data_IF_503229078749
#
_entry.id   IF_503229078749
#
_cell.length_a   1.000
_cell.length_b   1.000
_cell.length_c   1.000
_cell.angle_alpha   90.00
_cell.angle_beta   90.00
_cell.angle_gamma   90.00
#
_symmetry.space_group_name_H-M   'P 1'
#
loop_
_entity.id
_entity.type
_entity.pdbx_description
1 polymer ?
#
# COMPACT_ATOMS: atom_id res chain seq x y z
N UNK A 1 -12.09 10.14 -14.05
CA UNK A 1 -13.08 10.05 -13.00
C UNK A 1 -12.74 11.18 -12.68
N UNK A 2 -13.83 12.65 -11.74
CA UNK A 2 -13.03 13.18 -10.53
C UNK A 2 -12.87 12.71 -9.40
N UNK A 3 -11.83 13.21 -8.62
CA UNK A 3 -11.05 12.30 -7.30
C UNK A 3 -11.66 13.28 -6.12
N UNK A 4 -12.22 14.77 -6.36
CA UNK A 4 -12.72 15.62 -5.57
C UNK A 4 -14.09 15.19 -4.62
N UNK A 5 -13.83 14.95 -3.23
CA UNK A 5 -14.50 14.19 -2.24
C UNK A 5 -14.79 12.79 -2.08
N UNK A 6 -14.01 12.04 -3.16
CA UNK A 6 -13.90 11.03 -2.86
C UNK A 6 -12.63 10.77 -1.40
N UNK A 7 -13.53 9.37 -0.48
CA UNK A 7 -12.82 8.97 0.97
C UNK A 7 -11.45 8.13 0.02
N UNK A 8 -10.29 8.12 0.53
CA UNK A 8 -8.98 7.39 0.59
C UNK A 8 -8.92 7.04 1.73
N UNK A 9 -8.43 5.60 2.04
CA UNK A 9 -7.85 5.37 3.45
C UNK A 9 -6.45 4.89 2.75
N UNK A 10 -5.45 5.16 3.21
CA UNK A 10 -3.85 4.80 3.39
C UNK A 10 -3.75 3.36 4.47
N UNK A 11 -3.17 2.52 4.40
CA UNK A 11 -2.79 1.82 5.31
C UNK A 11 -1.19 1.77 4.98
N UNK A 12 -0.38 2.49 6.12
CA UNK A 12 0.76 2.10 6.31
C UNK A 12 1.31 3.62 5.31
N UNK A 13 0.47 4.55 5.76
CA UNK A 13 0.72 5.74 5.10
C UNK A 13 1.18 6.81 6.02
N UNK A 14 1.89 6.40 7.24
CA UNK A 14 2.70 7.32 7.99
C UNK A 14 3.84 7.72 7.28
N UNK A 15 4.77 6.99 6.03
CA UNK A 15 6.06 7.19 5.53
C UNK A 15 6.03 6.34 4.08
N UNK A 16 6.98 6.73 3.51
CA UNK A 16 7.80 5.87 2.40
C UNK A 16 6.31 6.00 1.63
N UNK A 17 6.36 5.13 0.47
CA UNK A 17 5.42 5.01 -0.58
C UNK A 17 3.83 5.43 -0.11
N UNK A 18 3.53 4.85 0.96
CA UNK A 18 2.05 5.30 1.51
C UNK A 18 1.80 6.55 2.01
N UNK A 19 2.69 7.28 2.12
CA UNK A 19 2.89 8.81 2.22
C UNK A 19 2.72 9.32 0.67
N UNK A 20 3.68 8.95 -0.10
CA UNK A 20 3.81 9.93 -1.42
C UNK A 20 2.27 9.72 -1.98
N UNK A 21 1.55 8.40 -2.26
CA UNK A 21 0.57 7.86 -2.08
C UNK A 21 -0.63 9.01 -1.51
N UNK A 22 -0.54 9.08 -0.21
CA UNK A 22 -1.73 9.72 0.60
C UNK A 22 -1.35 11.20 -0.15
N UNK A 23 -0.99 11.94 0.06
CA UNK A 23 -0.21 13.49 -0.69
C UNK A 23 -0.95 13.74 -2.10
N UNK A 24 -0.29 12.84 -3.04
CA UNK A 24 -1.26 12.81 -4.30
C UNK A 24 -2.38 12.54 -4.42
N UNK A 25 -3.02 11.75 -3.26
CA UNK A 25 -4.53 11.40 -4.31
C UNK A 25 -5.08 12.53 -2.75
N UNK A 26 -4.98 13.31 -1.95
CA UNK A 26 -5.06 14.33 -1.37
C UNK A 26 -5.02 15.93 -2.37
N UNK A 27 -4.03 16.10 -3.05
CA UNK A 27 -3.78 17.06 -4.08
C UNK A 27 -4.45 17.07 -5.40
N UNK A 28 -5.09 15.73 -5.35
CA UNK A 28 -6.50 15.93 -6.59
C UNK A 28 -7.95 15.87 -5.96
N UNK A 29 -8.14 16.43 -4.66
CA UNK A 29 -9.01 16.83 -3.95
C UNK A 29 -9.49 15.70 -3.31
N UNK A 30 -9.26 14.25 -2.30
CA UNK A 30 -9.35 13.77 -1.94
C UNK A 30 -9.57 13.84 -0.77
N UNK A 31 -10.46 13.57 0.26
CA UNK A 31 -10.14 13.36 1.74
C UNK A 31 -9.55 11.93 2.10
N UNK A 32 -8.41 12.48 2.64
CA UNK A 32 -7.59 11.13 2.84
C UNK A 32 -7.01 10.98 4.30
N UNK A 33 -7.42 9.95 4.65
CA UNK A 33 -7.05 9.04 6.15
C UNK A 33 -6.01 8.55 6.44
N UNK A 34 -5.27 8.66 6.48
CA UNK A 34 -4.11 7.46 6.91
C UNK A 34 -3.81 6.77 7.92
N UNK A 35 -3.36 5.70 8.20
CA UNK A 35 -3.60 4.57 9.29
C UNK A 35 -2.20 3.81 9.17
N UNK A 36 -1.68 4.04 10.33
CA UNK A 36 0.06 3.38 10.70
C UNK A 36 -0.01 2.86 12.03
N UNK A 37 0.56 1.65 12.27
CA UNK A 37 1.01 1.65 13.30
C UNK A 37 2.09 2.51 14.16
N UNK A 38 2.75 3.13 13.56
CA UNK A 38 3.83 4.08 14.12
C UNK A 38 2.81 5.71 14.24
N UNK A 39 3.05 5.92 15.59
CA UNK A 39 2.71 7.08 15.91
C UNK A 39 3.03 8.24 15.16
N UNK A 40 4.18 7.99 15.48
CA UNK A 40 5.24 9.70 15.46
C UNK A 40 5.31 9.30 13.89
N UNK A 41 5.34 8.52 13.16
CA UNK A 41 5.22 8.60 11.44
C UNK A 41 3.93 9.24 11.11
N UNK A 42 2.89 9.09 11.62
CA UNK A 42 1.90 9.49 11.89
C UNK A 42 1.17 11.57 11.74
N UNK A 43 1.90 11.74 12.94
CA UNK A 43 2.27 13.14 13.44
C UNK A 43 3.23 13.67 12.21
N UNK A 44 4.47 13.05 12.16
CA UNK A 44 5.42 13.58 10.43
C UNK A 44 4.51 13.61 9.32
N UNK A 45 3.55 12.86 9.11
CA UNK A 45 2.67 13.02 7.92
C UNK A 45 1.81 14.38 8.04
N UNK A 46 1.15 14.40 9.39
CA UNK A 46 0.28 15.29 9.26
C UNK A 46 1.16 16.75 8.97
N UNK A 47 1.82 16.70 9.76
CA UNK A 47 3.20 18.03 9.98
C UNK A 47 3.79 18.15 8.30
N UNK A 48 3.73 17.01 7.36
CA UNK A 48 4.45 17.17 5.83
C UNK A 48 3.49 17.55 4.85
N UNK A 49 2.40 17.09 5.68
CA UNK A 49 0.94 17.32 4.66
C UNK A 49 0.09 18.46 5.04
N UNK A 50 0.86 19.49 6.07
CA UNK A 50 0.29 20.88 6.04
C UNK A 50 -0.12 21.74 5.05
N UNK A 51 0.86 21.51 3.81
CA UNK A 51 0.15 22.16 2.58
C UNK A 51 -1.13 21.29 2.14
N UNK A 52 -1.71 20.50 2.33
CA UNK A 52 -3.01 19.38 2.08
C UNK A 52 -3.90 19.49 3.73
N UNK A 53 -4.68 20.31 3.42
CA UNK A 53 -5.72 20.79 4.25
C UNK A 53 -6.53 19.56 4.66
N UNK A 54 -6.41 18.58 4.67
CA UNK A 54 -7.52 17.24 4.86
C UNK A 54 -7.18 15.91 5.11
N UNK A 55 -5.11 15.93 5.71
CA UNK A 55 -5.21 14.05 6.06
C UNK A 55 -5.77 14.33 7.48
N UNK A 56 -6.25 13.14 7.76
CA UNK A 56 -6.96 12.60 9.06
C UNK A 56 -5.63 11.61 9.44
N UNK A 57 -5.63 10.72 10.72
CA UNK A 57 -4.67 9.68 10.86
C UNK A 57 -5.17 9.41 11.91
N UNK A 58 -4.67 7.92 12.02
CA UNK A 58 -5.67 6.47 12.85
C UNK A 58 -4.62 5.57 13.24
N UNK A 59 -3.80 5.44 14.76
CA UNK A 59 -3.34 4.67 14.52
C UNK A 59 -3.63 3.39 14.63
N UNK A 60 -2.68 2.22 13.76
CA UNK A 60 -3.69 0.62 13.37
C UNK A 60 -2.36 -0.34 13.46
N UNK A 61 -2.47 -1.01 14.28
CA UNK A 61 -1.76 -2.27 14.12
C UNK A 61 -2.57 -3.58 12.98
N UNK A 62 -2.24 -3.76 11.65
CA UNK A 62 -3.31 -4.08 10.84
C UNK A 62 -3.12 -5.53 11.19
N UNK A 63 -2.24 -6.55 11.79
CA UNK A 63 -2.05 -7.34 12.08
C UNK A 63 -3.50 -8.16 13.39
N UNK A 64 -4.28 -6.79 13.51
CA UNK A 64 -5.11 -6.85 14.77
C UNK A 64 -6.58 -6.37 14.45
N UNK A 65 -7.01 -7.42 13.41
CA UNK A 65 -8.71 -7.65 13.49
C UNK A 65 -9.50 -6.78 13.77
N UNK A 66 -9.74 -6.46 15.32
CA UNK A 66 -9.94 -5.79 16.03
C UNK A 66 -9.94 -4.06 15.57
N UNK A 67 -8.60 -4.14 15.89
CA UNK A 67 -7.86 -1.80 15.72
C UNK A 67 -8.87 -2.21 13.59
N UNK A 68 -8.24 -3.07 12.87
CA UNK A 68 -8.41 -2.56 11.32
C UNK A 68 -9.94 -2.00 11.12
N UNK A 69 -11.25 -3.18 12.07
CA UNK A 69 -12.53 -2.32 12.00
C UNK A 69 -12.42 -1.20 13.12
N UNK A 70 -11.85 -1.09 14.17
CA UNK A 70 -12.04 0.23 14.20
C UNK A 70 -11.79 1.23 13.51
N UNK A 71 -10.56 1.18 12.70
CA UNK A 71 -10.41 2.36 11.49
C UNK A 71 -11.23 2.48 10.57
N UNK A 72 -12.09 1.42 10.12
CA UNK A 72 -13.18 1.91 9.46
C UNK A 72 -14.38 2.59 9.71
N UNK A 73 -14.66 1.88 11.23
CA UNK A 73 -15.51 2.81 11.80
C UNK A 73 -15.36 3.96 11.98
N UNK A 74 -14.32 4.39 12.53
CA UNK A 74 -13.71 5.42 12.37
C UNK A 74 -13.86 6.39 11.23
N UNK A 75 -13.65 6.09 10.63
CA UNK A 75 -13.28 6.29 8.79
C UNK A 75 -15.02 6.87 8.70
N UNK A 76 -15.64 6.03 8.79
CA UNK A 76 -17.20 6.35 8.82
C UNK A 76 -18.02 7.32 9.45
N UNK A 77 -17.69 7.52 11.10
CA UNK A 77 -18.16 8.54 11.31
C UNK A 77 -17.63 10.02 11.45
N UNK A 78 -16.21 9.59 11.20
CA UNK A 78 -15.46 11.36 10.97
C UNK A 78 -14.91 11.70 9.63
N UNK A 79 -15.04 10.95 8.33
CA UNK A 79 -14.66 11.06 7.23
C UNK A 79 -15.57 10.95 6.58
N UNK A 80 -16.15 9.42 6.11
CA UNK A 80 -16.82 9.04 5.51
C UNK A 80 -16.25 7.57 4.93
N UNK A 81 -17.31 7.21 3.85
CA UNK A 81 -17.39 6.04 3.60
C UNK A 81 -16.23 6.01 2.41
N UNK A 82 -15.25 4.66 2.45
CA UNK A 82 -14.19 4.34 1.50
C UNK A 82 -14.60 4.13 0.58
N UNK A 83 -14.07 4.98 -0.52
CA UNK A 83 -14.21 4.92 -1.89
C UNK A 83 -13.10 4.20 -2.46
N UNK A 84 -11.82 4.37 -1.94
CA UNK A 84 -10.44 4.10 -2.54
C UNK A 84 -9.80 3.31 -1.09
N UNK A 85 -9.01 2.07 -0.94
CA UNK A 85 -8.34 1.58 -0.15
C UNK A 85 -6.60 1.32 -0.79
N UNK A 86 -6.21 1.98 -0.12
CA UNK A 86 -4.64 1.94 -0.34
C UNK A 86 -3.86 0.88 0.64
N UNK A 87 -3.56 -0.24 0.62
CA UNK A 87 -2.52 -1.37 0.82
C UNK A 87 -1.08 -0.76 1.13
N UNK A 88 -0.31 -0.17 1.78
CA UNK A 88 0.61 -0.15 1.99
C UNK A 88 2.32 -0.55 2.85
N UNK A 89 1.34 -0.97 4.24
CA UNK A 89 1.95 -1.16 4.90
C UNK A 89 2.60 -2.91 4.67
N UNK A 90 3.56 -2.63 5.15
CA UNK A 90 4.87 -3.37 4.52
C UNK A 90 6.32 -3.39 5.92
N UNK A 91 6.82 -4.76 5.85
CA UNK A 91 7.89 -4.87 6.67
C UNK A 91 8.71 -5.37 5.80
N UNK A 92 10.19 -5.52 5.83
CA UNK A 92 11.09 -6.62 5.65
C UNK A 92 12.74 -6.79 6.96
N UNK A 93 13.07 -7.52 7.05
CA UNK A 93 13.71 -8.19 7.95
C UNK A 93 15.61 -7.93 7.26
N UNK A 94 16.38 -8.19 8.25
CA UNK A 94 17.78 -7.80 7.87
C UNK A 94 18.64 -9.39 7.64
N UNK A 95 18.32 -9.94 8.13
CA UNK A 95 18.59 -11.66 8.21
C UNK A 95 17.67 -12.44 7.40
N UNK A 96 17.58 -12.74 6.10
CA UNK A 96 16.89 -13.12 5.43
C UNK A 96 16.61 -13.92 4.05
N UNK A 97 17.89 -14.96 4.24
CA UNK A 97 17.97 -16.18 3.58
C UNK A 97 17.94 -16.99 4.23
N UNK A 98 17.39 -18.59 3.86
CA UNK A 98 16.87 -19.71 4.34
C UNK A 98 17.89 -20.17 5.35
N UNK A 99 19.28 -19.32 5.08
CA UNK A 99 20.36 -19.97 6.00
C UNK A 99 20.47 -19.31 7.50
N UNK A 100 19.68 -18.70 7.89
CA UNK A 100 20.10 -17.47 8.47
C UNK A 100 18.73 -16.74 9.08
N UNK A 101 17.37 -17.03 8.13
CA UNK A 101 16.20 -16.35 8.64
C UNK A 101 15.61 -16.87 10.24
N UNK A 102 15.18 -16.02 11.25
CA UNK A 102 14.58 -16.33 12.11
C UNK A 102 13.20 -16.74 12.09
N UNK A 103 12.71 -17.95 12.54
CA UNK A 103 11.38 -17.78 12.36
C UNK A 103 10.09 -17.41 12.57
N UNK A 104 10.24 -16.62 13.23
CA UNK A 104 9.77 -15.55 14.13
C UNK A 104 9.88 -14.70 13.44
N UNK A 105 10.75 -14.20 12.25
CA UNK A 105 11.02 -12.46 11.67
C UNK A 105 10.12 -13.22 10.40
N UNK A 106 10.21 -14.52 10.02
CA UNK A 106 9.26 -15.09 8.47
C UNK A 106 7.96 -14.94 9.04
N UNK A 107 7.37 -15.48 10.31
CA UNK A 107 5.64 -15.37 10.39
C UNK A 107 5.65 -13.79 10.66
N UNK A 108 6.28 -13.43 11.04
CA UNK A 108 6.10 -11.80 11.66
C UNK A 108 5.96 -10.47 9.65
N UNK A 109 6.55 -11.05 8.80
CA UNK A 109 6.61 -10.52 7.55
C UNK A 109 5.67 -10.92 6.86
N UNK A 110 5.08 -12.25 6.98
CA UNK A 110 3.73 -13.02 6.75
C UNK A 110 3.07 -11.85 6.96
N UNK A 111 2.33 -12.35 8.63
CA UNK A 111 1.50 -11.72 9.26
C UNK A 111 1.65 -9.68 8.83
N UNK A 112 2.22 -9.13 8.85
CA UNK A 112 2.31 -8.10 8.37
C UNK A 112 1.52 -7.64 7.03
N UNK A 113 2.74 -8.21 6.00
CA UNK A 113 2.43 -7.96 4.74
C UNK A 113 1.37 -8.34 4.17
N UNK A 114 0.84 -10.20 4.45
CA UNK A 114 0.11 -10.57 3.84
C UNK A 114 -1.54 -10.73 4.14
N UNK A 115 -1.54 -11.42 5.78
CA UNK A 115 -2.65 -11.35 6.59
C UNK A 115 -3.14 -9.71 6.97
N UNK A 116 -2.30 -8.81 7.34
CA UNK A 116 -2.84 -7.30 7.24
C UNK A 116 -3.15 -6.82 5.98
N UNK A 117 -2.71 -6.69 5.21
CA UNK A 117 -3.69 -6.92 3.95
C UNK A 117 -4.94 -7.25 3.33
N UNK A 118 -4.71 -8.68 3.85
CA UNK A 118 -6.03 -9.40 4.06
C UNK A 118 -7.01 -8.55 4.78
N UNK A 119 -7.06 -8.38 5.67
CA UNK A 119 -7.62 -8.14 6.85
C UNK A 119 -8.21 -6.63 6.56
N UNK A 120 -7.14 -5.90 5.86
CA UNK A 120 -8.01 -4.35 5.42
C UNK A 120 -9.03 -4.38 4.35
N UNK A 121 -8.81 -5.54 3.23
CA UNK A 121 -9.34 -5.74 2.34
C UNK A 121 -10.86 -6.03 2.60
N UNK A 122 -10.69 -7.41 3.48
CA UNK A 122 -12.01 -7.89 4.14
C UNK A 122 -13.11 -7.06 4.78
N UNK A 123 -12.30 -5.91 5.55
CA UNK A 123 -12.82 -4.65 6.39
C UNK A 123 -14.04 -4.00 5.27
N UNK A 124 -12.91 -3.72 4.41
CA UNK A 124 -13.62 -2.61 2.85
C UNK A 124 -14.69 -3.16 2.46
N UNK A 125 -13.97 -4.31 1.58
CA UNK A 125 -15.42 -5.41 0.99
C UNK A 125 -16.63 -5.34 1.04
N UNK A 126 -17.26 -5.16 2.11
CA UNK A 126 -18.55 -5.10 2.36
C UNK A 126 -19.13 -3.98 2.23
N UNK A 127 -18.56 -3.09 2.75
CA UNK A 127 -18.82 -1.27 2.56
C UNK A 127 -18.62 -0.87 0.67
N UNK A 128 -17.89 -1.71 0.31
CA UNK A 128 -17.62 -1.15 -1.60
C UNK A 128 -18.95 -2.51 -2.39
N UNK A 129 -19.52 -3.33 -1.74
CA UNK A 129 -20.20 -3.91 -2.19
C UNK A 129 -21.78 -2.90 -2.00
N UNK A 130 -21.99 -2.39 -1.09
CA UNK A 130 -23.35 -1.31 -0.62
C UNK A 130 -22.98 -0.35 -1.74
N UNK A 131 -22.20 0.13 -2.29
CA UNK A 131 -21.63 1.38 -2.62
C UNK A 131 -21.95 1.04 -4.34
N UNK A 132 -21.67 -0.57 -4.80
CA UNK A 132 -21.49 -1.03 -5.72
C UNK A 132 -20.27 -0.43 -6.41
N UNK A 133 -19.46 -0.21 -5.79
CA UNK A 133 -18.65 0.73 -5.74
C UNK A 133 -16.89 0.56 -5.49
N UNK A 134 -15.99 0.52 -5.71
CA UNK A 134 -14.84 0.43 -5.10
C UNK A 134 -13.35 0.44 -5.43
N UNK A 135 -12.51 0.98 -5.30
CA UNK A 135 -10.85 1.05 -5.76
C UNK A 135 -10.21 0.25 -4.63
N UNK A 136 -9.42 -0.46 -5.00
CA UNK A 136 -8.24 -1.20 -3.57
C UNK A 136 -7.12 -1.49 -4.60
N UNK A 137 -6.02 -0.59 -4.02
CA UNK A 137 -4.53 -0.57 -5.19
C UNK A 137 -3.93 -1.22 -3.57
N UNK A 138 -3.06 -2.28 -3.91
CA UNK A 138 -2.33 -3.08 -3.47
C UNK A 138 -0.54 -3.54 -3.76
N UNK A 139 -0.06 -2.13 -2.81
CA UNK A 139 1.50 -2.09 -2.96
C UNK A 139 1.88 -3.27 -2.91
N UNK A 140 2.34 -4.38 -4.02
CA UNK A 140 3.14 -5.72 -3.84
C UNK A 140 4.58 -4.96 -3.88
N UNK A 141 5.32 -5.25 -4.93
CA UNK A 141 7.01 -5.15 -5.47
C UNK A 141 6.90 -5.83 -6.73
N UNK A 142 8.21 -5.44 -7.60
CA UNK A 142 9.06 -6.82 -8.20
C UNK A 142 8.73 -8.08 -8.03
N UNK A 143 9.56 -8.24 -6.19
CA UNK A 143 9.53 -9.33 -5.43
C UNK A 143 8.08 -10.17 -5.35
N UNK A 144 6.82 -9.68 -5.97
CA UNK A 144 5.97 -10.17 -5.82
C UNK A 144 5.17 -10.89 -7.07
N UNK A 145 6.12 -10.89 -8.26
CA UNK A 145 6.55 -11.08 -9.59
C UNK A 145 7.67 -12.03 -9.79
N UNK A 146 8.17 -12.19 -9.38
CA UNK A 146 9.85 -12.86 -9.10
C UNK A 146 10.17 -12.99 -8.41
N UNK A 147 10.87 -14.19 -8.09
CA UNK A 147 12.10 -14.43 -6.60
C UNK A 147 13.55 -13.75 -7.01
N UNK A 148 13.43 -12.97 -5.98
CA UNK A 148 14.61 -11.77 -6.08
C UNK A 148 15.22 -12.02 -4.70
N UNK A 149 16.75 -12.70 -4.75
CA UNK A 149 17.56 -12.65 -3.66
C UNK A 149 17.81 -11.78 -2.62
N UNK A 150 18.01 -10.62 -3.29
CA UNK A 150 17.96 -9.18 -2.59
C UNK A 150 16.90 -8.99 -1.84
N UNK A 151 15.89 -9.30 -1.98
CA UNK A 151 14.20 -8.94 -1.56
C UNK A 151 14.32 -9.97 -0.17
N UNK A 152 14.86 -11.31 -0.56
CA UNK A 152 14.92 -12.45 0.89
C UNK A 152 13.49 -13.30 0.63
N UNK A 153 14.02 -14.40 1.39
CA UNK A 153 13.08 -15.34 1.54
C UNK A 153 11.62 -14.53 2.10
N UNK A 154 11.37 -14.42 3.37
CA UNK A 154 10.00 -14.11 4.14
C UNK A 154 9.08 -13.02 2.85
N UNK A 155 10.11 -11.75 2.14
CA UNK A 155 8.96 -10.84 2.11
C UNK A 155 8.90 -11.27 0.71
N UNK A 156 9.71 -11.92 -0.71
CA UNK A 156 9.28 -12.51 -1.72
C UNK A 156 8.35 -13.45 -1.80
N UNK A 157 7.93 -14.50 -0.59
CA UNK A 157 6.65 -15.15 -0.08
C UNK A 157 5.71 -14.12 0.34
N UNK A 158 5.75 -13.04 1.21
CA UNK A 158 4.83 -12.06 1.29
C UNK A 158 4.28 -11.54 0.28
N UNK A 159 5.02 -11.16 -0.58
CA UNK A 159 4.32 -10.27 -1.71
C UNK A 159 3.69 -10.90 -3.00
N UNK A 160 4.35 -12.48 -3.06
CA UNK A 160 3.17 -13.37 -4.10
C UNK A 160 2.12 -13.36 -3.35
N UNK A 161 2.05 -13.66 -2.39
CA UNK A 161 0.80 -13.96 -1.25
C UNK A 161 0.03 -13.08 -1.41
N UNK A 162 0.51 -11.52 -1.87
CA UNK A 162 -0.21 -10.08 -1.46
C UNK A 162 -0.69 -9.73 -2.95
N UNK A 163 -0.13 -10.54 -3.97
CA UNK A 163 -0.24 -10.61 -5.49
C UNK A 163 -1.84 -11.42 -5.93
N UNK A 164 -1.85 -12.44 -5.33
CA UNK A 164 -2.29 -13.65 -5.67
C UNK A 164 -3.89 -13.40 -4.47
N UNK A 165 -3.87 -12.79 -3.87
CA UNK A 165 -4.64 -11.91 -3.09
C UNK A 165 -5.26 -10.93 -3.68
N UNK A 166 -4.70 -10.36 -3.98
CA UNK A 166 -5.05 -8.95 -5.01
C UNK A 166 -6.01 -9.36 -6.14
N UNK A 167 -5.54 -10.56 -6.83
CA UNK A 167 -6.05 -11.08 -8.31
C UNK A 167 -7.10 -11.45 -7.71
N UNK A 168 -7.20 -12.17 -6.73
CA UNK A 168 -8.74 -13.18 -6.95
C UNK A 168 -9.78 -12.15 -6.10
N UNK A 169 -9.61 -11.33 -5.58
CA UNK A 169 -10.53 -10.70 -5.20
C UNK A 169 -10.92 -9.39 -5.93
N UNK A 170 -10.20 -8.96 -6.99
CA UNK A 170 -10.28 -8.53 -8.25
C UNK A 170 -11.02 -9.19 -9.23
N UNK A 171 -11.24 -11.01 -9.35
CA UNK A 171 -11.70 -11.51 -10.08
C UNK A 171 -13.12 -11.64 -9.28
N UNK A 172 -13.33 -12.06 -8.20
CA UNK A 172 -14.47 -12.67 -7.52
C UNK A 172 -15.39 -11.33 -7.21
N UNK A 173 -14.67 -9.69 -7.27
CA UNK A 173 -15.34 -8.88 -6.62
C UNK A 173 -15.48 -7.41 -8.21
N UNK A 174 -15.45 -8.42 -9.22
CA UNK A 174 -16.08 -7.43 -10.29
C UNK A 174 -17.32 -7.19 -10.68
N UNK A 175 -18.19 -8.03 -10.70
CA UNK A 175 -19.24 -8.13 -10.75
C UNK A 175 -20.01 -6.87 -9.60
N UNK A 176 -19.45 -6.94 -8.39
CA UNK A 176 -19.94 -6.04 -7.35
C UNK A 176 -19.64 -4.27 -7.57
N UNK A 177 -18.47 -4.44 -8.53
CA UNK A 177 -17.94 -2.83 -9.16
C UNK A 177 -16.82 -2.62 -8.26
N UNK A 178 -15.77 -3.57 -7.75
CA UNK A 178 -14.94 -3.41 -7.22
C UNK A 178 -14.15 -3.52 -8.10
N UNK A 179 -13.15 -2.51 -8.32
CA UNK A 179 -11.53 -2.68 -8.51
C UNK A 179 -10.20 -2.94 -7.91
N UNK A 180 -9.38 -4.14 -7.94
CA UNK A 180 -8.16 -4.36 -7.30
C UNK A 180 -7.36 -4.29 -8.14
N UNK A 181 -6.05 -3.27 -8.12
CA UNK A 181 -5.31 -3.06 -8.55
C UNK A 181 -3.74 -3.72 -7.81
N UNK A 182 -2.69 -4.44 -8.22
CA UNK A 182 -1.71 -4.89 -7.87
C UNK A 182 -0.41 -3.84 -8.43
N UNK A 183 0.05 -3.02 -7.74
CA UNK A 183 1.41 -2.29 -8.12
C UNK A 183 2.25 -3.26 -7.96
N UNK A 184 3.66 -2.89 -8.74
CA UNK A 184 4.67 -3.88 -8.39
C UNK A 184 6.09 -3.06 -8.52
N UNK A 185 6.51 -1.84 -7.78
CA UNK A 185 7.25 -1.06 -7.88
C UNK A 185 8.72 -1.84 -7.49
N UNK A 186 9.43 -1.53 -8.39
CA UNK A 186 10.81 -1.66 -8.38
C UNK A 186 11.60 -1.09 -7.00
N UNK A 187 12.47 -0.69 -7.23
CA UNK A 187 13.11 0.13 -6.09
C UNK A 187 13.14 1.34 -5.64
N UNK A 188 12.15 1.66 -4.72
CA UNK A 188 11.91 2.99 -4.30
C UNK A 188 12.54 3.58 -3.07
N UNK A 189 13.52 4.52 -2.97
CA UNK A 189 13.81 5.27 -2.30
C UNK A 189 12.56 5.37 -0.91
N UNK A 190 12.39 4.98 0.10
CA UNK A 190 11.76 4.54 1.32
C UNK A 190 12.78 4.02 2.42
N UNK A 191 12.60 4.47 3.82
CA UNK A 191 13.40 3.71 5.15
C UNK A 191 13.33 2.42 4.77
N UNK A 192 12.22 1.53 4.20
CA UNK A 192 12.46 -0.01 4.28
C UNK A 192 13.57 -0.31 3.76
N UNK A 193 14.68 0.05 2.13
CA UNK A 193 15.88 0.13 1.96
C UNK A 193 17.05 -0.20 2.88
N UNK A 194 16.85 0.45 4.27
CA UNK A 194 17.37 0.71 5.01
C UNK A 194 17.96 -0.71 6.10
N UNK A 195 16.81 -1.57 5.64
CA UNK A 195 16.59 -3.12 6.13
C UNK A 195 17.80 -3.99 5.62
N UNK A 196 18.47 -3.73 4.39
CA UNK A 196 19.00 -4.36 4.07
C UNK A 196 20.45 -4.64 3.86
N UNK A 197 21.26 -6.12 4.05
CA UNK A 197 22.22 -6.31 4.68
C UNK A 197 23.24 -5.08 4.69
N UNK A 198 23.10 -4.63 3.48
CA UNK A 198 24.35 -3.71 2.48
C UNK A 198 23.32 -2.22 1.65
N UNK A 199 22.72 -1.86 2.59
CA UNK A 199 21.89 -0.23 2.25
C UNK A 199 22.40 0.40 1.02
N UNK A 200 21.66 1.40 0.18
CA UNK A 200 22.77 1.65 -0.93
C UNK A 200 22.68 3.13 -0.40
N UNK A 201 24.36 3.10 -1.21
CA UNK A 201 24.29 5.06 -0.77
C UNK A 201 23.49 6.22 -1.37
N UNK A 202 24.00 6.92 -0.96
CA UNK A 202 22.90 8.59 -1.45
C UNK A 202 22.84 8.28 -2.90
N UNK A 203 23.72 8.28 -3.66
CA UNK A 203 24.10 8.65 -5.37
C UNK A 203 23.08 7.63 -5.76
N UNK A 204 22.82 6.19 -5.29
CA UNK A 204 22.37 5.36 -5.60
C UNK A 204 20.49 5.32 -5.44
N UNK A 205 20.40 6.52 -4.26
CA UNK A 205 18.81 6.80 -3.87
C UNK A 205 18.53 7.34 -4.53
N UNK A 206 19.45 8.36 -5.21
CA UNK A 206 18.79 9.54 -6.31
C UNK A 206 18.17 9.03 -7.56
N UNK A 207 18.85 7.69 -7.95
CA UNK A 207 18.41 6.84 -9.31
C UNK A 207 17.33 5.86 -8.85
N UNK A 208 16.94 5.83 -7.85
CA UNK A 208 15.53 4.87 -7.29
C UNK A 208 14.21 5.71 -7.67
N UNK A 209 13.05 5.20 -7.80
CA UNK A 209 11.89 5.55 -7.84
C UNK A 209 11.57 6.44 -6.49
N UNK A 210 10.93 7.41 -6.59
CA UNK A 210 10.30 8.31 -5.13
C UNK A 210 9.17 7.72 -4.95
N UNK A 211 8.80 8.21 -3.86
CA UNK A 211 7.04 7.47 -3.10
C UNK A 211 6.13 8.53 -4.33
N UNK A 212 6.45 9.26 -4.74
CA UNK A 212 5.82 10.53 -5.95
C UNK A 212 5.37 9.93 -7.14
N UNK A 213 6.44 9.10 -7.31
CA UNK A 213 6.18 8.50 -8.41
C UNK A 213 4.90 7.25 -8.71
N UNK A 214 4.86 6.53 -7.85
CA UNK A 214 3.64 5.36 -6.96
C UNK A 214 2.42 6.14 -6.68
N UNK A 215 2.54 7.76 -6.18
CA UNK A 215 1.48 8.11 -6.47
C UNK A 215 0.71 8.56 -7.64
N UNK A 216 1.26 9.28 -8.42
CA UNK A 216 1.55 9.63 -9.52
C UNK A 216 0.45 8.13 -10.73
N UNK A 217 1.25 7.31 -10.50
CA UNK A 217 0.23 5.82 -10.64
C UNK A 217 -1.20 5.53 -9.86
N UNK A 218 -0.98 5.72 -8.83
CA UNK A 218 -2.44 5.25 -7.95
C UNK A 218 -3.32 6.53 -8.13
N UNK A 219 -2.87 7.83 -8.51
CA UNK A 219 -3.93 8.77 -9.09
C UNK A 219 -4.61 8.37 -10.58
N UNK A 220 -3.26 7.99 -11.61
CA UNK A 220 -3.88 7.93 -12.77
C UNK A 220 -5.01 6.68 -12.97
N UNK A 221 -4.55 5.56 -11.93
CA UNK A 221 -5.41 4.29 -12.24
C UNK A 221 -7.31 4.63 -11.24
N UNK A 222 -7.40 5.80 -10.53
CA UNK A 222 -8.00 5.73 -9.74
C UNK A 222 -9.05 6.92 -11.00
N UNK A 223 -8.02 7.88 -11.52
CA UNK A 223 -8.90 8.44 -12.33
C UNK A 223 -9.41 7.89 -13.53
N UNK A 224 -9.33 6.62 -13.56
CA UNK A 224 -9.85 5.65 -14.96
C UNK A 224 -11.42 5.60 -14.99
N UNK A 225 -11.95 5.63 -16.41
CA UNK A 225 -13.46 5.34 -15.48
C UNK A 225 -13.97 3.98 -15.32
N UNK A 226 -15.06 3.81 -14.91
CA UNK A 226 -15.75 2.52 -13.96
C UNK A 226 -15.57 1.30 -15.03
N UNK A 227 -15.54 1.49 -16.40
CA UNK A 227 -15.63 0.46 -17.55
C UNK A 227 -14.17 -0.26 -17.86
N UNK A 228 -12.91 0.37 -17.01
CA UNK A 228 -11.53 0.33 -16.87
C UNK A 228 -10.85 0.02 -15.72
N UNK A 229 -10.24 -1.32 -15.68
CA UNK A 229 -9.44 -2.05 -14.63
C UNK A 229 -8.23 -1.73 -14.86
N UNK A 230 -7.04 -1.58 -14.34
CA UNK A 230 -5.78 -2.29 -14.31
C UNK A 230 -5.48 -3.33 -13.22
N UNK A 231 -5.42 -4.37 -13.51
CA UNK A 231 -5.23 -5.55 -12.32
C UNK A 231 -3.75 -5.61 -11.88
N UNK A 232 -2.90 -4.54 -12.96
CA UNK A 232 -1.58 -5.26 -12.59
C UNK A 232 -0.90 -3.73 -12.99
N UNK A 233 0.34 -3.54 -12.46
CA UNK A 233 0.87 -2.29 -13.03
C UNK A 233 2.62 -2.62 -12.51
N UNK A 234 2.98 -2.38 -13.19
CA UNK A 234 4.86 -2.57 -12.95
C UNK A 234 5.87 -1.12 -13.29
N UNK A 235 6.22 -0.67 -12.35
CA UNK A 235 7.09 0.54 -12.33
C UNK A 235 8.34 0.14 -11.50
N UNK A 236 9.37 0.47 -13.04
CA UNK A 236 10.78 0.61 -12.08
C UNK A 236 11.57 1.68 -12.49
N UNK A 237 12.58 2.00 -11.83
CA UNK A 237 13.68 3.25 -12.19
C UNK A 237 14.60 2.33 -13.66
N UNK A 238 15.20 3.06 -14.77
CA UNK A 238 15.65 2.95 -15.79
C UNK A 238 16.39 1.83 -15.79
N UNK A 239 17.26 2.07 -14.19
CA UNK A 239 18.72 0.72 -14.39
C UNK A 239 17.81 -0.83 -14.06
N UNK A 240 16.27 -0.65 -13.83
CA UNK A 240 15.96 -2.18 -13.28
C UNK A 240 15.02 -2.59 -14.33
N UNK A 241 15.40 -2.62 -15.44
CA UNK A 241 15.21 -3.12 -16.84
C UNK A 241 14.29 -4.93 -16.43
N UNK A 242 13.16 -4.90 -16.79
CA UNK A 242 11.92 -6.29 -16.65
C UNK A 242 11.63 -6.50 -17.77
N UNK A 243 12.50 -7.45 -18.47
CA UNK A 243 12.40 -8.21 -19.52
C UNK A 243 11.62 -9.27 -19.50
#
# INVERSE_FOLDING_TARGET
MDLKGKVALVVGGGGGIGLGIAKALASEGCTVAVADYNKEALQDAVKAGSTVSHLRTHACDVTKRKQVAEVFEWLSQEVGSVDILVNSAGINVGNRMMANIDPADFDRVLQINTTGTFNCIHAAVPIMREKRSGLIVNIVSLAGLRVMLLAGLPYCVSKFATAALGTFVNLEEAANGIKVTNIYPGETNTPIIDKRPTPPPPEKRAQMLQPEDIGACVVMIAKLPARAVVPELVITPPHMMVG
#
